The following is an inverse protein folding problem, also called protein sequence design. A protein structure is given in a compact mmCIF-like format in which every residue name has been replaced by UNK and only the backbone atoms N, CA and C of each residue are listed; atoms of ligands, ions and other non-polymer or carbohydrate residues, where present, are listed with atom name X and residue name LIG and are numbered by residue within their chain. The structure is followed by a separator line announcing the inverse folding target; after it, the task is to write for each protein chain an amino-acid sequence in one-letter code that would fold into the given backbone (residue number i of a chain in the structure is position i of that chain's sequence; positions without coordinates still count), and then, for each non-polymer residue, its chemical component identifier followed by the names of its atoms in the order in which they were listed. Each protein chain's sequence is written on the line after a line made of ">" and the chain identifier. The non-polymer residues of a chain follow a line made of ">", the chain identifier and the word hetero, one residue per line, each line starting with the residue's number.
data_IF_818934450992
#
_entry.id   IF_818934450992
#
_cell.length_a   1.000
_cell.length_b   1.000
_cell.length_c   1.000
_cell.angle_alpha   90.00
_cell.angle_beta   90.00
_cell.angle_gamma   90.00
#
_symmetry.space_group_name_H-M   'P 1'
#
loop_
_entity.id
_entity.type
_entity.pdbx_description
1 polymer ?
#
# COMPACT_ATOMS: atom_id res chain seq x y z
N UNK A 1 17.92 -10.81 6.12
CA UNK A 1 16.94 -10.20 5.53
C UNK A 1 17.62 -8.39 5.10
N UNK A 2 17.69 -8.04 3.78
CA UNK A 2 18.04 -6.91 2.97
C UNK A 2 16.66 -5.94 3.07
N UNK A 3 17.03 -4.74 4.05
CA UNK A 3 16.00 -3.69 3.77
C UNK A 3 16.21 -2.95 2.63
N UNK A 4 15.62 -2.06 2.15
CA UNK A 4 15.55 -1.37 0.60
C UNK A 4 14.60 -0.01 1.22
N UNK A 5 14.99 1.01 1.00
CA UNK A 5 13.83 2.04 1.27
C UNK A 5 13.75 2.62 -0.33
N UNK A 6 12.32 3.01 -0.66
CA UNK A 6 11.71 2.99 -1.80
C UNK A 6 11.33 4.76 -1.56
N UNK A 7 11.77 6.15 -2.15
CA UNK A 7 11.21 6.82 -2.14
C UNK A 7 9.82 7.06 -2.79
N UNK A 8 8.99 7.64 -2.44
CA UNK A 8 7.65 7.71 -3.28
C UNK A 8 7.70 8.80 -3.80
N UNK A 9 8.23 9.91 -3.79
CA UNK A 9 8.29 11.78 -4.32
C UNK A 9 7.29 11.40 -5.53
N UNK A 10 8.02 11.10 -6.49
CA UNK A 10 8.05 11.23 -8.00
C UNK A 10 6.72 10.62 -8.73
N UNK A 11 5.74 10.27 -7.47
CA UNK A 11 4.53 9.04 -7.59
C UNK A 11 3.26 10.13 -7.00
N UNK A 12 3.70 11.25 -6.41
CA UNK A 12 2.42 12.32 -5.58
C UNK A 12 1.98 13.25 -6.91
N UNK A 13 2.80 13.58 -8.17
CA UNK A 13 2.18 14.45 -8.84
C UNK A 13 3.14 15.33 -8.57
N UNK A 14 3.30 16.41 -9.89
CA UNK A 14 4.12 17.58 -10.14
C UNK A 14 3.08 18.82 -9.36
N UNK A 15 3.99 19.34 -8.29
CA UNK A 15 3.29 20.57 -7.58
C UNK A 15 2.35 20.27 -5.83
N UNK A 16 2.20 18.82 -6.23
CA UNK A 16 1.12 18.14 -5.41
C UNK A 16 2.02 18.01 -4.16
N UNK A 17 1.12 17.99 -2.97
CA UNK A 17 1.49 17.47 -1.72
C UNK A 17 0.90 16.39 -1.26
N UNK A 18 0.08 16.02 -2.05
CA UNK A 18 -1.31 14.79 -1.82
C UNK A 18 -0.70 13.43 -2.88
N UNK A 19 -0.95 12.47 -2.06
CA UNK A 19 -0.94 11.05 -2.85
C UNK A 19 -2.50 10.51 -3.30
N UNK A 20 -2.93 10.42 -4.17
CA UNK A 20 -4.34 10.44 -4.69
C UNK A 20 -4.57 9.10 -5.74
N UNK A 21 -5.66 8.69 -6.02
CA UNK A 21 -5.90 7.58 -6.87
C UNK A 21 -5.83 6.31 -6.74
N UNK A 22 -6.45 5.74 -7.04
CA UNK A 22 -5.72 4.12 -7.92
C UNK A 22 -5.32 4.12 -8.74
N UNK A 23 -5.73 4.29 -9.79
CA UNK A 23 -5.04 4.27 -11.16
C UNK A 23 -3.48 4.85 -10.98
N UNK A 24 -3.37 6.10 -10.28
CA UNK A 24 -1.85 6.18 -9.67
C UNK A 24 -1.38 5.50 -8.95
N UNK A 25 -1.84 4.84 -7.95
CA UNK A 25 -1.30 3.77 -7.37
C UNK A 25 -0.95 2.46 -8.21
N UNK A 26 -1.35 1.80 -8.79
CA UNK A 26 -1.29 1.07 -9.71
C UNK A 26 -0.02 1.31 -11.02
N UNK A 27 0.55 2.53 -11.26
CA UNK A 27 1.09 2.99 -12.12
C UNK A 27 2.34 3.31 -11.29
N UNK A 28 2.40 3.31 -10.25
CA UNK A 28 3.79 3.65 -9.02
C UNK A 28 3.84 2.13 -8.82
N UNK A 29 3.34 0.99 -8.93
CA UNK A 29 3.42 -0.15 -8.45
C UNK A 29 3.92 -0.63 -9.94
N UNK A 30 3.95 -0.66 -11.02
CA UNK A 30 4.29 -1.24 -12.16
C UNK A 30 5.82 -0.48 -12.18
N UNK A 31 5.51 0.41 -12.48
CA UNK A 31 6.88 1.20 -12.20
C UNK A 31 8.45 0.69 -11.16
N UNK A 32 7.51 0.56 -10.02
CA UNK A 32 8.57 -0.31 -8.75
C UNK A 32 8.76 -1.51 -8.76
N UNK A 33 7.94 -2.23 -10.16
CA UNK A 33 7.74 -3.88 -9.89
C UNK A 33 7.27 -4.57 -8.62
N UNK A 34 6.39 -3.78 -7.86
CA UNK A 34 6.09 -4.67 -6.84
C UNK A 34 5.92 -6.09 -6.81
N UNK A 35 5.20 -6.13 -8.30
CA UNK A 35 5.12 -7.77 -8.62
C UNK A 35 6.19 -8.48 -8.45
N UNK A 36 7.25 -8.08 -8.64
CA UNK A 36 8.60 -8.92 -8.76
C UNK A 36 9.01 -9.03 -6.90
N UNK A 37 9.05 -7.65 -6.38
CA UNK A 37 9.42 -7.65 -5.40
C UNK A 37 8.80 -8.70 -4.08
N UNK A 38 7.16 -8.89 -4.60
CA UNK A 38 6.42 -9.82 -3.72
C UNK A 38 6.90 -11.41 -3.93
N UNK A 39 7.52 -11.39 -5.07
CA UNK A 39 7.88 -13.04 -5.29
C UNK A 39 9.45 -13.05 -4.39
N UNK A 40 9.54 -12.74 -3.82
CA UNK A 40 11.24 -12.07 -3.27
C UNK A 40 11.01 -12.70 -1.39
N UNK A 41 11.50 -13.32 -1.20
CA UNK A 41 11.32 -14.20 0.44
C UNK A 41 11.83 -13.32 1.45
N UNK A 42 13.20 -12.54 0.84
CA UNK A 42 14.16 -12.28 2.03
C UNK A 42 14.81 -10.47 1.58
N UNK A 43 13.41 -9.95 1.18
CA UNK A 43 13.29 -8.44 0.85
C UNK A 43 12.68 -8.25 1.65
N UNK A 44 13.41 -6.59 2.56
CA UNK A 44 12.13 -6.15 3.39
C UNK A 44 12.07 -4.52 2.71
N UNK A 45 10.79 -3.82 2.56
CA UNK A 45 10.46 -2.68 1.99
C UNK A 45 10.16 -1.74 2.95
N UNK A 46 10.78 -0.64 2.85
CA UNK A 46 10.40 0.55 3.78
C UNK A 46 10.20 1.67 2.48
N UNK A 47 8.63 2.38 2.28
CA UNK A 47 8.02 3.52 1.64
C UNK A 47 8.60 4.54 2.47
N UNK A 48 8.84 5.12 1.21
CA UNK A 48 8.92 6.93 2.44
C UNK A 48 8.54 7.80 2.25
N UNK A 49 7.70 8.30 2.80
CA UNK A 49 6.86 9.40 2.53
C UNK A 49 7.44 10.93 2.50
N UNK A 50 7.56 11.72 1.41
CA UNK A 50 8.17 13.02 1.79
C UNK A 50 7.61 13.97 2.53
N UNK A 51 8.62 15.17 3.09
CA UNK A 51 8.59 16.02 4.06
C UNK A 51 7.22 17.14 3.89
N UNK A 52 7.22 17.45 2.45
CA UNK A 52 5.93 18.05 1.96
C UNK A 52 4.73 17.34 2.05
N UNK A 53 4.56 16.34 2.13
CA UNK A 53 3.64 15.55 1.96
C UNK A 53 2.43 15.50 3.35
N UNK A 54 1.07 15.80 2.52
CA UNK A 54 0.12 16.14 3.49
C UNK A 54 -1.22 15.31 3.68
N UNK A 55 -1.32 14.73 2.44
CA UNK A 55 -2.15 13.10 2.53
C UNK A 55 -1.87 11.92 1.85
N UNK A 56 -2.12 10.85 1.94
CA UNK A 56 -1.87 9.79 1.54
C UNK A 56 -3.48 8.82 1.51
N UNK A 57 -4.06 9.31 0.10
CA UNK A 57 -5.23 8.71 0.37
C UNK A 57 -5.32 7.97 0.09
N UNK A 58 -6.40 6.62 0.79
CA UNK A 58 -6.59 5.22 0.45
C UNK A 58 -6.83 4.40 -0.81
N UNK A 59 -7.24 5.52 -1.34
CA UNK A 59 -7.61 4.96 -2.87
C UNK A 59 -6.38 4.57 -3.63
N UNK A 60 -4.77 5.76 -3.35
CA UNK A 60 -3.79 5.42 -4.03
C UNK A 60 -2.87 4.38 -2.94
N UNK A 61 -3.26 4.05 -2.14
CA UNK A 61 -2.33 2.91 -0.81
C UNK A 61 -3.30 1.58 -1.89
N UNK A 62 -4.66 1.43 -2.36
CA UNK A 62 -4.85 0.45 -2.59
C UNK A 62 -4.17 0.14 -4.60
N UNK A 63 -4.10 1.24 -4.78
CA UNK A 63 -3.69 0.92 -5.77
C UNK A 63 -1.82 0.31 -6.09
N UNK A 64 -1.07 0.92 -5.07
CA UNK A 64 -0.21 0.72 -4.80
C UNK A 64 -0.12 -1.13 -4.33
N UNK A 65 -0.94 -1.55 -3.53
CA UNK A 65 -0.43 -2.05 -2.39
C UNK A 65 -1.68 -3.61 -1.97
N UNK A 66 -3.21 -3.19 -3.01
CA UNK A 66 -3.87 -4.63 -2.83
C UNK A 66 -3.22 -5.61 -3.26
N UNK A 67 -2.81 -5.67 -4.57
CA UNK A 67 -2.05 -6.93 -5.30
C UNK A 67 -1.08 -7.83 -3.70
N UNK A 68 -0.52 -7.28 -3.24
CA UNK A 68 0.73 -7.77 -2.21
C UNK A 68 -0.39 -8.20 -1.30
N UNK A 69 -1.69 -7.88 -0.67
CA UNK A 69 -2.28 -8.52 0.31
C UNK A 69 -2.78 -9.53 -0.24
N UNK A 70 -3.16 -9.72 -1.68
CA UNK A 70 -3.39 -11.02 -2.52
C UNK A 70 -2.59 -11.87 -2.45
N UNK A 71 -1.50 -11.41 -3.00
CA UNK A 71 -0.05 -12.52 -2.95
C UNK A 71 0.17 -12.47 -1.60
N UNK A 72 0.67 -12.39 -0.46
CA UNK A 72 0.93 -12.51 0.73
C UNK A 72 0.36 -12.65 1.89
N UNK A 73 -0.84 -12.38 1.72
CA UNK A 73 -1.79 -12.36 3.10
C UNK A 73 -1.33 -11.19 3.72
N UNK A 74 -2.30 -11.10 4.87
CA UNK A 74 -2.02 -9.85 6.32
C UNK A 74 -0.81 -9.96 6.47
N UNK A 75 -0.10 -11.27 6.66
CA UNK A 75 0.96 -11.92 7.80
C UNK A 75 1.97 -11.29 6.83
N UNK A 76 2.26 -12.08 5.49
CA UNK A 76 3.36 -11.35 4.97
C UNK A 76 3.42 -9.84 4.35
N UNK A 77 2.23 -9.31 4.20
CA UNK A 77 2.38 -8.42 4.21
C UNK A 77 2.97 -7.53 5.08
N UNK A 78 2.96 -7.54 6.40
CA UNK A 78 3.31 -7.13 7.39
C UNK A 78 4.83 -7.65 7.80
N UNK A 79 5.11 -8.48 7.17
CA UNK A 79 6.68 -8.66 7.72
C UNK A 79 7.59 -8.08 6.36
N UNK A 80 7.10 -7.71 5.35
CA UNK A 80 7.62 -7.48 4.18
C UNK A 80 7.24 -5.86 3.57
N UNK A 81 6.71 -4.83 4.24
CA UNK A 81 6.43 -3.80 4.15
C UNK A 81 6.00 -2.95 4.90
N UNK A 82 6.59 -1.79 5.05
CA UNK A 82 6.41 -0.70 5.90
C UNK A 82 6.43 0.68 5.32
N UNK A 83 6.07 1.71 6.23
CA UNK A 83 6.18 2.57 5.70
C UNK A 83 6.94 3.98 6.98
N UNK A 84 7.71 4.85 6.24
CA UNK A 84 8.60 5.56 7.09
C UNK A 84 7.87 7.46 6.51
N UNK A 85 7.39 8.14 7.79
CA UNK A 85 6.64 9.36 7.30
C UNK A 85 7.53 10.51 7.86
N UNK A 86 8.26 11.53 6.86
CA UNK A 86 9.46 12.10 6.73
C UNK A 86 8.95 13.38 7.54
N UNK A 87 7.64 13.85 7.25
CA UNK A 87 7.19 14.69 7.87
C UNK A 87 7.35 15.22 9.20
N UNK A 88 7.59 16.38 10.08
CA UNK A 88 8.10 16.67 10.99
C UNK A 88 7.00 17.56 11.98
N UNK A 89 5.75 17.88 10.81
CA UNK A 89 4.75 17.93 11.69
C UNK A 89 4.06 17.20 12.24
N UNK A 90 3.62 17.03 14.10
CA UNK A 90 2.86 16.15 14.49
C UNK A 90 1.52 16.10 13.77
N UNK A 91 0.78 17.05 13.51
CA UNK A 91 -0.57 16.87 12.91
C UNK A 91 -0.44 16.35 12.15
N UNK A 92 0.33 16.67 10.50
CA UNK A 92 0.54 16.16 9.52
C UNK A 92 0.79 14.74 9.41
N UNK A 93 1.98 13.87 10.53
CA UNK A 93 1.35 12.50 10.86
C UNK A 93 0.66 12.05 11.21
N UNK A 94 -0.23 12.35 11.85
CA UNK A 94 -1.57 11.76 12.47
C UNK A 94 -2.36 12.13 11.25
N UNK A 95 -2.44 12.92 10.24
CA UNK A 95 -3.40 12.71 9.33
C UNK A 95 -2.59 11.50 8.68
N UNK A 96 -1.31 11.48 8.26
CA UNK A 96 -0.72 10.14 7.45
C UNK A 96 -1.10 8.92 7.66
N UNK A 97 -1.04 8.71 9.49
CA UNK A 97 -1.00 7.65 9.95
C UNK A 97 -2.38 6.87 9.63
N UNK A 98 -3.45 7.96 9.75
CA UNK A 98 -4.65 7.25 9.73
C UNK A 98 -5.06 6.85 8.10
N UNK A 99 -4.90 7.93 7.05
CA UNK A 99 -4.83 7.66 5.86
C UNK A 99 -4.13 5.79 5.77
N UNK A 100 -3.20 5.94 6.56
CA UNK A 100 -2.30 4.30 5.70
C UNK A 100 -3.31 3.47 6.53
N UNK A 101 -3.84 3.30 8.14
CA UNK A 101 -4.60 2.38 8.70
C UNK A 101 -5.95 2.47 7.75
N UNK A 102 -6.41 3.65 7.12
CA UNK A 102 -7.86 3.27 6.90
C UNK A 102 -7.31 2.24 4.94
N UNK A 103 -6.44 3.13 4.64
CA UNK A 103 -5.84 2.07 2.91
C UNK A 103 -5.97 0.69 3.88
N UNK A 104 -5.10 0.37 4.38
CA UNK A 104 -4.91 -1.18 4.87
C UNK A 104 -6.26 -1.90 5.51
N UNK A 105 -7.06 -1.24 6.02
CA UNK A 105 -7.96 -1.56 6.44
C UNK A 105 -9.41 -1.85 5.21
N UNK A 106 -8.82 -0.49 4.21
CA UNK A 106 -9.72 -1.14 2.82
C UNK A 106 -9.92 -1.76 2.04
N UNK A 107 -7.82 -2.19 2.10
CA UNK A 107 -7.28 -3.08 1.31
C UNK A 107 -8.01 -4.70 2.00
N UNK A 108 -7.75 -4.60 3.52
CA UNK A 108 -8.37 -6.46 4.06
C UNK A 108 -9.64 -6.19 3.64
N UNK A 109 -10.59 -5.45 4.10
CA UNK A 109 -11.53 -5.28 3.57
C UNK A 109 -12.27 -6.14 2.06
N UNK A 110 -11.50 -5.40 1.09
CA UNK A 110 -11.58 -6.03 -0.27
C UNK A 110 -11.05 -7.47 -0.08
N UNK A 111 -10.42 -7.64 -0.04
CA UNK A 111 -9.69 -9.27 0.19
C UNK A 111 -10.46 -9.74 0.93
N UNK A 112 -10.86 -9.74 2.22
CA UNK A 112 -12.10 -10.21 2.60
C UNK A 112 -13.67 -10.40 2.02
N UNK A 113 -13.46 -10.02 1.34
CA UNK A 113 -14.88 -9.85 0.44
C UNK A 113 -14.81 -10.69 -0.74
N UNK A 114 -13.83 -10.67 -1.80
CA UNK A 114 -13.57 -11.25 -2.58
C UNK A 114 -13.21 -12.58 -2.03
N UNK A 115 -12.61 -12.61 -1.26
CA UNK A 115 -11.98 -14.66 -1.13
C UNK A 115 -13.46 -15.10 -0.39
N UNK A 116 -14.03 -14.25 0.47
CA UNK A 116 -15.24 -14.98 1.11
C UNK A 116 -16.40 -14.86 0.26
N UNK A 117 -16.83 -14.41 -0.63
CA UNK A 117 -17.67 -14.33 -1.93
C UNK A 117 -17.52 -15.27 -2.78
N UNK A 118 -15.51 -15.58 -2.98
CA UNK A 118 -15.90 -16.76 -3.80
C UNK A 118 -16.13 -17.98 -3.34
N UNK A 119 -15.52 -18.12 -1.76
CA UNK A 119 -15.90 -19.86 -1.16
C UNK A 119 -17.37 -19.59 -0.93
N UNK A 120 -18.25 -18.74 -0.90
CA UNK A 120 -19.72 -18.76 -0.73
C UNK A 120 -19.88 -19.76 -1.70
N UNK A 121 -19.44 -18.68 -3.52
CA UNK A 121 -20.09 -19.30 -4.51
C UNK A 121 -19.82 -20.77 -5.04
N UNK A 122 -18.60 -21.21 -4.51
CA UNK A 122 -17.71 -22.28 -5.06
C UNK A 122 -18.71 -23.49 -3.49
N UNK A 123 -19.88 -23.07 -2.65
CA UNK A 123 -19.87 -23.78 -1.52
C UNK A 123 -21.38 -24.20 -2.59
N UNK A 124 -22.38 -23.08 -2.98
CA UNK A 124 -23.23 -23.22 -3.33
C UNK A 124 -23.11 -24.15 -5.07
N UNK A 125 -22.16 -24.25 -5.64
CA UNK A 125 -22.22 -24.98 -6.71
C UNK A 125 -21.51 -26.73 -6.60
N UNK A 126 -21.49 -26.95 -5.32
CA UNK A 126 -21.36 -28.23 -4.94
C UNK A 126 -22.84 -29.44 -4.60
#
# INVERSE_FOLDING_TARGET
>A
MATQKIDLTKFRGNRSSIFTGRPQGLIARGELKLDDIDKKSDVEITFTIPESTTSFNPSFYLGLLYESFVKLGVQGFDSKYNFEILTADPETVKVIQKNLEDGKRNAINELNRNTGLWQFIKKKNK
#
